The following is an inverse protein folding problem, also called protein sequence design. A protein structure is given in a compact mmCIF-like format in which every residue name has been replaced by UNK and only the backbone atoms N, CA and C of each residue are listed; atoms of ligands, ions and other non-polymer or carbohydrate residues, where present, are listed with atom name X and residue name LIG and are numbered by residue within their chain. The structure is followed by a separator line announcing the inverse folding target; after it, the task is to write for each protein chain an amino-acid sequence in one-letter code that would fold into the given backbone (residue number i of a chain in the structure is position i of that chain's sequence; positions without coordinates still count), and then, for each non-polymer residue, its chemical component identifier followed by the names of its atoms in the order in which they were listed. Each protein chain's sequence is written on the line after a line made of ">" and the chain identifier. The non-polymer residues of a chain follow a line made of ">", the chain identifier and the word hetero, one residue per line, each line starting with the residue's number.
data_IF_013802592993
#
_entry.id   IF_013802592993
#
_cell.length_a   1.000
_cell.length_b   1.000
_cell.length_c   1.000
_cell.angle_alpha   90.00
_cell.angle_beta   90.00
_cell.angle_gamma   90.00
#
_symmetry.space_group_name_H-M   'P 1'
#
loop_
_entity.id
_entity.type
_entity.pdbx_description
1 polymer ?
#
# COMPACT_ATOMS: atom_id res chain seq x y z
N UNK A 1 3.39 34.86 52.33
CA UNK A 1 2.23 35.23 51.95
C UNK A 1 1.42 34.24 50.67
N UNK A 2 1.23 33.67 50.60
CA UNK A 2 -0.50 33.93 50.12
C UNK A 2 -0.66 34.40 48.81
N UNK A 3 -1.15 33.69 48.00
CA UNK A 3 -2.77 33.15 47.78
C UNK A 3 -3.00 32.12 47.09
N UNK A 4 -3.80 31.23 47.35
CA UNK A 4 -4.78 30.45 46.54
C UNK A 4 -5.18 30.55 45.33
N UNK A 5 -5.77 30.18 44.61
CA UNK A 5 -6.92 30.22 43.73
C UNK A 5 -7.17 28.95 43.03
N UNK A 6 -7.89 27.62 43.38
CA UNK A 6 -8.91 26.73 43.40
C UNK A 6 -10.05 27.40 41.99
N UNK A 7 -10.08 26.80 41.27
CA UNK A 7 -11.22 26.51 40.40
C UNK A 7 -11.68 24.98 39.87
N UNK A 8 -12.25 24.84 40.70
CA UNK A 8 -13.60 23.45 40.78
C UNK A 8 -14.57 24.15 39.81
N UNK A 9 -14.74 23.63 38.55
CA UNK A 9 -16.31 23.62 38.11
C UNK A 9 -16.70 22.15 37.66
N UNK A 10 -17.25 21.50 38.27
CA UNK A 10 -18.00 20.94 38.11
C UNK A 10 -19.28 20.80 37.03
N UNK A 11 -19.88 20.31 36.56
CA UNK A 11 -20.91 20.54 35.33
C UNK A 11 -21.17 18.95 35.07
N UNK A 12 -22.14 18.72 35.66
CA UNK A 12 -22.95 17.37 35.20
C UNK A 12 -23.99 17.89 34.12
N UNK A 13 -24.50 16.84 33.53
CA UNK A 13 -25.80 17.13 32.36
C UNK A 13 -25.86 15.76 31.65
N UNK A 14 -26.28 14.74 32.28
CA UNK A 14 -27.41 14.09 31.85
C UNK A 14 -27.66 13.41 30.01
N UNK A 15 -28.26 12.35 30.42
CA UNK A 15 -28.33 11.40 29.15
C UNK A 15 -29.80 11.64 28.69
N UNK A 16 -29.92 11.54 27.34
CA UNK A 16 -31.41 11.28 26.73
C UNK A 16 -31.28 9.67 25.88
N UNK A 17 -32.14 9.03 26.64
CA UNK A 17 -32.53 7.87 25.68
C UNK A 17 -33.87 8.33 24.99
N UNK A 18 -33.92 6.76 24.01
CA UNK A 18 -35.14 7.20 23.37
C UNK A 18 -35.01 7.43 22.26
N UNK A 19 -35.29 6.24 20.89
CA UNK A 19 -36.50 6.04 20.33
C UNK A 19 -36.72 5.08 19.56
N UNK A 20 -37.11 3.65 19.81
CA UNK A 20 -37.31 2.96 19.24
C UNK A 20 -37.77 3.41 17.86
N UNK A 21 -37.57 2.47 17.00
CA UNK A 21 -38.38 2.19 15.95
C UNK A 21 -38.41 1.22 15.57
N UNK A 22 -39.30 0.11 16.33
CA UNK A 22 -39.59 -1.28 15.41
C UNK A 22 -40.47 -1.25 13.86
N UNK A 23 -39.73 -2.06 13.12
CA UNK A 23 -40.48 -2.44 12.12
C UNK A 23 -40.24 -3.70 11.56
N UNK A 24 -41.62 -4.36 12.21
CA UNK A 24 -41.45 -5.78 12.19
C UNK A 24 -42.20 -6.49 10.33
N UNK A 25 -41.60 -6.95 10.29
CA UNK A 25 -42.56 -8.60 10.07
C UNK A 25 -43.15 -8.30 8.32
N UNK A 26 -42.06 -9.59 7.28
CA UNK A 26 -42.83 -10.44 6.91
C UNK A 26 -42.28 -11.56 6.52
N UNK A 27 -42.47 -12.30 6.40
CA UNK A 27 -42.87 -13.87 6.12
C UNK A 27 -42.06 -14.67 4.88
N UNK A 28 -41.25 -15.88 5.26
CA UNK A 28 -41.96 -17.25 5.34
C UNK A 28 -42.00 -17.51 3.40
N UNK A 29 -41.06 -18.38 3.29
CA UNK A 29 -41.24 -19.55 2.56
C UNK A 29 -40.04 -20.70 3.10
N UNK A 30 -40.57 -21.57 3.27
CA UNK A 30 -40.22 -22.86 3.53
C UNK A 30 -39.94 -23.84 1.84
N UNK A 31 -38.95 -24.29 2.15
CA UNK A 31 -39.03 -25.96 2.16
C UNK A 31 -37.65 -26.69 1.51
N UNK A 32 -37.08 -27.60 2.48
CA UNK A 32 -37.01 -28.81 2.11
C UNK A 32 -35.69 -29.79 1.85
N UNK A 33 -34.96 -29.78 2.88
CA UNK A 33 -33.71 -30.99 3.27
C UNK A 33 -33.35 -31.23 1.85
N UNK A 34 -32.21 -31.70 1.44
CA UNK A 34 -31.27 -33.16 1.96
C UNK A 34 -29.85 -32.88 1.79
N UNK A 35 -29.56 -33.23 2.76
CA UNK A 35 -28.59 -34.27 3.21
C UNK A 35 -27.07 -34.42 2.17
N UNK A 36 -26.32 -34.45 3.63
CA UNK A 36 -24.63 -34.65 3.25
C UNK A 36 -24.33 -36.16 2.38
N UNK A 37 -23.03 -35.76 1.91
CA UNK A 37 -22.19 -36.27 2.44
C UNK A 37 -20.50 -35.63 2.38
N UNK A 38 -19.53 -35.19 3.66
CA UNK A 38 -18.00 -34.90 3.51
C UNK A 38 -17.76 -34.96 2.69
N UNK A 39 -16.61 -34.40 1.83
CA UNK A 39 -15.38 -34.78 1.66
C UNK A 39 -14.28 -33.81 1.41
N UNK A 40 -13.55 -34.01 2.39
CA UNK A 40 -12.15 -32.64 2.50
C UNK A 40 -11.57 -33.12 1.27
N UNK A 41 -11.31 -32.14 0.66
CA UNK A 41 -10.18 -31.42 -0.51
C UNK A 41 -9.30 -30.36 0.59
N UNK A 42 -8.06 -31.02 0.46
CA UNK A 42 -7.14 -29.87 1.04
C UNK A 42 -7.38 -28.73 -0.21
N UNK A 43 -6.81 -27.25 0.72
CA UNK A 43 -7.29 -25.76 0.24
C UNK A 43 -5.50 -26.01 -0.63
N UNK A 44 -5.89 -26.02 -1.96
CA UNK A 44 -4.66 -25.71 -2.82
C UNK A 44 -4.83 -24.40 -3.05
N UNK A 45 -3.51 -23.61 -2.44
CA UNK A 45 -3.76 -22.12 -2.63
C UNK A 45 -3.19 -21.90 -4.00
N UNK A 46 -3.88 -22.26 -5.31
CA UNK A 46 -3.73 -21.83 -6.34
C UNK A 46 -3.33 -20.18 -6.27
N UNK A 47 -2.20 -19.85 -5.94
CA UNK A 47 -1.94 -18.28 -6.21
C UNK A 47 -2.40 -18.07 -7.82
N UNK A 48 -3.64 -17.80 -7.74
CA UNK A 48 -3.94 -17.25 -9.47
C UNK A 48 -2.77 -16.53 -9.62
N UNK A 49 -1.96 -16.99 -10.63
CA UNK A 49 -0.51 -15.72 -11.10
C UNK A 49 -1.35 -15.38 -12.65
N UNK A 50 -2.32 -13.99 -12.78
CA UNK A 50 -2.63 -13.38 -14.14
C UNK A 50 -1.21 -14.12 -14.72
N UNK A 51 -1.76 -14.30 -16.29
CA UNK A 51 -0.51 -14.12 -17.37
C UNK A 51 -0.19 -13.06 -17.53
N UNK A 52 1.36 -12.29 -17.06
CA UNK A 52 1.46 -11.08 -17.27
C UNK A 52 1.35 -10.74 -19.02
N UNK A 53 1.17 -10.07 -19.54
CA UNK A 53 1.54 -9.16 -20.51
C UNK A 53 3.08 -9.12 -20.72
N UNK A 54 3.29 -9.76 -22.26
CA UNK A 54 5.00 -9.77 -22.46
C UNK A 54 5.50 -8.42 -22.65
N UNK A 55 4.87 -7.46 -22.10
CA UNK A 55 5.10 -5.95 -22.22
C UNK A 55 5.12 -5.41 -21.32
N UNK A 56 4.69 -6.35 -19.85
CA UNK A 56 4.69 -5.47 -18.55
C UNK A 56 5.51 -6.14 -18.37
N UNK A 57 6.08 -5.77 -16.63
CA UNK A 57 7.36 -6.42 -15.65
C UNK A 57 6.44 -6.22 -14.49
N UNK A 58 7.07 -7.19 -13.51
CA UNK A 58 6.72 -6.86 -12.04
C UNK A 58 7.94 -6.62 -11.65
N UNK A 59 7.89 -5.47 -10.53
CA UNK A 59 9.03 -5.05 -9.87
C UNK A 59 8.69 -5.24 -9.05
N UNK A 60 9.73 -5.56 -7.76
CA UNK A 60 10.16 -5.42 -6.54
C UNK A 60 11.40 -4.81 -6.00
N UNK A 61 10.96 -3.27 -4.97
CA UNK A 61 12.22 -2.79 -4.85
C UNK A 61 12.46 -3.24 -3.35
N UNK A 62 13.66 -3.32 -2.34
CA UNK A 62 14.11 -3.46 -1.52
C UNK A 62 14.95 -2.52 -1.15
N UNK A 63 15.01 -1.65 0.15
CA UNK A 63 15.49 -0.27 0.36
C UNK A 63 15.91 -0.80 1.58
N UNK A 64 17.08 -0.39 1.45
CA UNK A 64 17.67 -1.08 2.93
C UNK A 64 18.91 0.40 3.28
N UNK A 65 19.51 0.63 4.52
CA UNK A 65 19.88 1.65 5.10
C UNK A 65 20.76 1.03 6.07
N UNK A 66 22.44 1.16 6.33
CA UNK A 66 23.34 0.91 7.02
C UNK A 66 22.86 -0.93 7.29
N UNK A 67 22.57 -1.49 5.95
CA UNK A 67 22.02 -2.61 6.01
C UNK A 67 21.16 -3.53 6.69
N UNK A 68 20.06 -2.22 7.13
CA UNK A 68 18.99 -2.50 7.75
C UNK A 68 18.10 -2.20 7.04
N UNK A 69 16.45 -2.95 6.70
CA UNK A 69 15.53 -3.09 6.19
C UNK A 69 14.89 -1.35 6.33
N UNK A 70 14.61 -0.29 5.52
CA UNK A 70 13.41 0.92 5.77
C UNK A 70 12.55 0.64 5.43
N UNK A 71 11.67 0.78 6.83
CA UNK A 71 9.88 0.76 6.52
C UNK A 71 9.60 2.31 6.14
N UNK A 72 8.56 1.87 6.10
CA UNK A 72 7.92 3.30 5.45
C UNK A 72 8.30 4.32 4.99
N UNK A 73 9.27 4.11 4.03
CA UNK A 73 10.37 4.78 2.90
C UNK A 73 8.93 5.36 1.73
N UNK A 74 8.88 6.51 1.21
CA UNK A 74 7.79 6.83 0.13
C UNK A 74 8.99 6.28 -1.17
N UNK A 75 8.42 5.65 -2.15
CA UNK A 75 9.08 4.74 -3.02
C UNK A 75 8.38 5.78 -4.53
N UNK A 76 8.58 6.36 -5.07
CA UNK A 76 8.03 7.04 -6.08
C UNK A 76 8.34 5.83 -7.60
N UNK A 77 7.61 5.58 -8.47
CA UNK A 77 8.20 5.18 -9.87
C UNK A 77 7.54 5.91 -11.27
N UNK A 78 8.63 6.65 -12.13
CA UNK A 78 8.09 6.99 -12.77
C UNK A 78 8.28 6.43 -14.16
N UNK A 79 7.08 5.90 -15.12
CA UNK A 79 7.90 5.46 -16.48
C UNK A 79 6.76 6.03 -17.39
N UNK A 80 7.55 6.19 -18.73
CA UNK A 80 6.63 7.08 -20.22
C UNK A 80 5.16 5.72 -20.38
N UNK A 81 4.68 6.29 -20.42
CA UNK A 81 2.99 5.86 -20.91
C UNK A 81 3.14 6.26 -22.44
N UNK A 82 2.43 5.07 -23.54
CA UNK A 82 2.19 5.58 -24.86
C UNK A 82 1.35 6.64 -24.79
N UNK A 83 1.67 7.88 -25.17
CA UNK A 83 -0.05 8.69 -25.75
C UNK A 83 -0.64 7.91 -27.23
N UNK A 84 -1.78 7.85 -26.88
CA UNK A 84 -2.25 7.90 -28.39
C UNK A 84 -2.22 8.90 -29.42
N UNK A 85 -2.70 8.08 -30.72
CA UNK A 85 -2.11 8.84 -32.27
C UNK A 85 -1.88 10.38 -31.91
N UNK A 86 -2.48 11.19 -31.35
CA UNK A 86 -2.42 12.69 -30.93
C UNK A 86 -1.74 13.30 -29.71
N UNK A 87 -1.02 12.35 -29.20
CA UNK A 87 -0.66 12.75 -27.34
C UNK A 87 0.77 12.48 -27.40
N UNK A 88 1.72 13.35 -27.12
CA UNK A 88 2.65 13.15 -26.50
C UNK A 88 2.91 12.16 -25.38
N UNK A 89 3.94 11.32 -25.28
CA UNK A 89 3.96 10.65 -24.10
C UNK A 89 3.74 11.40 -22.81
N UNK A 90 3.39 10.34 -21.88
CA UNK A 90 3.14 11.08 -20.68
C UNK A 90 3.67 10.46 -19.86
N UNK A 91 4.71 11.07 -18.63
CA UNK A 91 5.27 10.22 -17.60
C UNK A 91 3.97 9.72 -16.87
N UNK A 92 4.03 8.42 -16.72
CA UNK A 92 3.06 8.11 -15.00
C UNK A 92 4.01 8.24 -13.62
N UNK A 93 3.19 8.42 -12.79
CA UNK A 93 4.03 8.32 -11.02
C UNK A 93 3.21 7.25 -10.47
N UNK A 94 3.74 6.28 -9.92
CA UNK A 94 3.11 5.51 -9.01
C UNK A 94 3.97 5.92 -7.62
N UNK A 95 3.20 6.07 -6.40
CA UNK A 95 3.49 6.36 -4.80
C UNK A 95 3.25 5.23 -3.97
N UNK A 96 4.07 4.37 -3.54
CA UNK A 96 4.23 3.11 -2.79
C UNK A 96 4.79 3.67 -1.62
N UNK A 97 4.71 2.55 -0.48
CA UNK A 97 5.09 2.38 0.48
C UNK A 97 6.24 1.48 1.25
N UNK A 98 7.28 1.56 1.53
CA UNK A 98 8.26 -0.21 1.94
C UNK A 98 7.09 -0.74 3.27
N UNK A 99 7.08 -1.71 3.21
CA UNK A 99 6.58 -2.20 4.30
C UNK A 99 7.88 -2.50 5.48
N UNK A 100 7.62 -2.87 6.83
CA UNK A 100 8.62 -3.59 7.62
C UNK A 100 10.11 -3.84 7.28
N UNK A 101 9.89 -4.60 6.14
CA UNK A 101 10.84 -5.50 5.71
C UNK A 101 12.18 -4.68 4.05
N UNK A 102 11.57 -3.73 4.12
CA UNK A 102 12.36 -2.60 3.61
C UNK A 102 11.55 -3.03 2.12
N UNK A 103 10.42 -3.69 1.74
CA UNK A 103 10.00 -4.20 0.42
C UNK A 103 8.90 -3.36 0.29
N UNK A 104 8.84 -3.13 -1.48
CA UNK A 104 7.88 -2.41 -2.16
C UNK A 104 7.42 -3.20 -3.22
N UNK A 105 5.75 -4.16 -3.38
CA UNK A 105 5.58 -4.38 -5.01
C UNK A 105 4.88 -3.57 -5.72
N UNK A 106 5.77 -3.40 -6.68
CA UNK A 106 5.08 -2.29 -7.89
C UNK A 106 3.97 -3.38 -8.78
N UNK A 107 3.01 -2.48 -8.65
CA UNK A 107 2.04 -3.40 -9.90
C UNK A 107 2.73 -3.42 -11.29
N UNK A 108 1.87 -4.34 -11.88
CA UNK A 108 2.59 -4.26 -13.27
C UNK A 108 2.41 -2.92 -14.08
N UNK A 109 4.16 -3.14 -14.72
CA UNK A 109 3.73 -1.41 -15.40
C UNK A 109 4.64 -2.28 -16.67
N UNK A 110 4.77 -0.89 -17.53
CA UNK A 110 5.12 -1.52 -18.87
C UNK A 110 7.06 -1.45 -19.03
N UNK A 111 7.62 -2.38 -19.71
CA UNK A 111 8.70 -2.44 -19.51
C UNK A 111 9.67 -0.98 -20.27
N UNK A 112 10.57 -1.14 -20.03
CA UNK A 112 11.31 0.04 -20.32
C UNK A 112 12.26 1.02 -19.30
N UNK A 113 12.87 2.35 -19.83
CA UNK A 113 13.10 2.99 -18.82
C UNK A 113 12.17 3.63 -18.08
N UNK A 114 13.04 3.13 -16.65
CA UNK A 114 12.01 3.72 -15.73
C UNK A 114 12.50 4.35 -14.31
N UNK A 115 12.32 5.45 -14.01
CA UNK A 115 13.23 6.28 -12.80
C UNK A 115 12.63 5.81 -11.41
N UNK A 116 13.42 5.46 -10.46
CA UNK A 116 12.65 5.51 -9.29
C UNK A 116 13.62 6.23 -8.49
N UNK A 117 12.47 6.84 -7.71
CA UNK A 117 12.95 7.86 -6.08
C UNK A 117 12.62 7.71 -5.20
N UNK A 118 13.47 7.22 -4.20
CA UNK A 118 12.86 6.83 -2.60
C UNK A 118 12.96 8.05 -1.59
N UNK A 119 12.16 8.67 -0.89
CA UNK A 119 12.65 9.29 0.45
C UNK A 119 11.91 8.76 1.60
N UNK A 120 12.86 8.55 2.39
CA UNK A 120 12.97 8.34 3.87
C UNK A 120 13.15 8.92 4.84
N UNK A 121 12.79 9.36 5.74
CA UNK A 121 13.11 10.28 6.98
C UNK A 121 14.41 10.21 7.51
N UNK A 122 15.31 10.94 7.87
CA UNK A 122 16.79 11.04 8.13
C UNK A 122 17.63 10.32 6.93
N UNK A 123 17.24 10.24 6.13
CA UNK A 123 18.10 9.81 4.75
C UNK A 123 18.41 10.32 3.72
N UNK A 124 19.43 10.60 2.72
CA UNK A 124 19.18 11.18 1.37
C UNK A 124 17.95 10.87 0.63
N UNK A 125 17.74 12.08 -0.38
CA UNK A 125 17.01 11.12 -1.17
C UNK A 125 17.75 10.81 -2.58
N UNK A 126 16.95 9.29 -2.59
CA UNK A 126 17.42 8.68 -3.70
C UNK A 126 16.96 8.74 -5.11
N UNK A 127 17.47 8.94 -5.64
CA UNK A 127 17.05 8.49 -7.78
C UNK A 127 17.77 8.80 -8.72
N UNK A 128 17.34 7.26 -9.34
CA UNK A 128 17.98 6.75 -10.53
C UNK A 128 17.19 6.40 -12.00
N UNK A 129 17.65 6.14 -12.72
CA UNK A 129 17.02 5.55 -13.71
C UNK A 129 17.39 3.98 -13.69
N UNK A 130 16.30 3.71 -14.30
CA UNK A 130 16.43 2.07 -14.81
C UNK A 130 16.16 1.21 -16.10
N UNK A 131 16.90 0.48 -16.36
CA UNK A 131 16.14 -0.49 -17.79
C UNK A 131 15.71 -1.60 -17.51
N UNK A 132 14.43 -1.82 -17.49
CA UNK A 132 14.13 -3.16 -17.15
C UNK A 132 13.51 -3.84 -18.17
N UNK A 133 14.05 -4.74 -18.58
CA UNK A 133 13.55 -5.55 -20.18
C UNK A 133 13.11 -6.92 -19.51
N UNK A 134 12.72 -7.34 -18.33
CA UNK A 134 12.42 -8.80 -17.64
C UNK A 134 11.00 -8.49 -17.35
N UNK A 135 10.49 -9.67 -17.43
CA UNK A 135 8.95 -10.00 -16.75
C UNK A 135 9.26 -9.48 -15.21
N UNK A 136 10.29 -10.18 -14.73
CA UNK A 136 10.07 -9.86 -13.06
C UNK A 136 11.79 -9.38 -12.33
N UNK A 137 11.68 -8.29 -11.96
CA UNK A 137 13.04 -7.84 -11.21
C UNK A 137 12.94 -7.53 -10.48
N UNK A 138 14.21 -7.31 -9.16
CA UNK A 138 14.13 -6.89 -7.45
C UNK A 138 14.81 -5.77 -7.83
N UNK A 139 14.63 -4.41 -7.74
CA UNK A 139 15.94 -3.64 -7.52
C UNK A 139 16.26 -3.31 -5.65
N UNK A 140 17.73 -3.80 -5.64
CA UNK A 140 17.97 -2.95 -4.42
C UNK A 140 18.35 -1.91 -4.18
N UNK A 141 18.17 -0.95 -3.61
CA UNK A 141 18.48 0.62 -2.88
C UNK A 141 18.95 0.83 -1.73
N UNK A 142 20.21 0.82 -1.88
CA UNK A 142 21.00 1.43 -0.82
C UNK A 142 20.72 2.73 -0.31
N UNK A 143 20.40 2.98 0.61
CA UNK A 143 20.12 4.89 1.35
C UNK A 143 21.62 5.33 1.63
N UNK A 144 21.93 6.17 1.37
CA UNK A 144 22.72 7.37 2.03
C UNK A 144 22.43 7.92 3.47
N UNK A 145 23.60 8.44 4.10
CA UNK A 145 23.09 9.20 5.31
C UNK A 145 22.98 10.44 4.83
N UNK A 146 22.43 11.62 5.55
CA UNK A 146 22.22 13.02 4.83
C UNK A 146 23.89 13.90 4.68
N UNK A 147 24.22 14.48 3.83
CA UNK A 147 25.60 15.44 3.89
C UNK A 147 25.07 16.44 5.00
N UNK A 148 26.23 16.10 5.86
CA UNK A 148 26.13 17.28 6.94
C UNK A 148 27.12 18.12 6.39
N UNK A 149 26.48 19.31 7.06
CA UNK A 149 26.76 20.67 6.84
C UNK A 149 27.40 21.02 7.65
N UNK A 150 28.39 21.42 7.67
CA UNK A 150 29.16 21.82 8.74
C UNK A 150 29.30 23.64 8.76
#
# INVERSE_FOLDING_TARGET
>A
MALFLLYTTLSSGQPRASMRAVFQESQQNQTTSQEKPSQDKPADSKKDSKPSDPTTTRLRIRVTADDKPVGNASVYVRFPVAGGIFHKDKLSELNLKTNEDGSAKVPDIPRGKILIQVVAKGWKTYGKWYEIDSEAMTVEIKLEPPAHWY
#
